data_IF_626982577262
#
_entry.id   IF_626982577262
#
_cell.length_a   1.000
_cell.length_b   1.000
_cell.length_c   1.000
_cell.angle_alpha   90.00
_cell.angle_beta   90.00
_cell.angle_gamma   90.00
#
_symmetry.space_group_name_H-M   'P 1'
#
loop_
_entity.id
_entity.type
_entity.pdbx_description
1 polymer ?
#
# COMPACT_ATOMS: atom_id res chain seq x y z
N UNK A 1 3.78 -13.32 -3.92
CA UNK A 1 4.30 -12.79 -4.67
C UNK A 1 3.12 -11.59 -5.71
N UNK A 2 2.09 -12.25 -5.93
CA UNK A 2 0.96 -11.25 -6.10
C UNK A 2 0.52 -9.93 -5.28
N UNK A 3 0.81 -10.53 -4.33
CA UNK A 3 0.08 -9.53 -3.04
C UNK A 3 1.76 -8.35 -3.18
N UNK A 4 2.51 -8.87 -2.66
CA UNK A 4 4.05 -8.15 -2.93
C UNK A 4 4.07 -7.21 -3.81
N UNK A 5 3.79 -7.74 -5.11
CA UNK A 5 3.82 -6.99 -6.21
C UNK A 5 3.07 -5.85 -6.22
N UNK A 6 1.53 -5.71 -5.41
CA UNK A 6 0.93 -4.68 -5.61
C UNK A 6 0.92 -3.61 -4.44
N UNK A 7 1.45 -4.70 -3.38
CA UNK A 7 1.58 -3.90 -2.17
C UNK A 7 3.27 -2.66 -2.71
N UNK A 8 4.14 -3.45 -3.43
CA UNK A 8 5.53 -2.93 -3.73
C UNK A 8 5.03 -1.44 -4.92
N UNK A 9 4.45 -1.98 -5.82
CA UNK A 9 3.67 -0.86 -6.69
C UNK A 9 3.23 0.51 -6.05
N UNK A 10 2.04 0.09 -4.43
CA UNK A 10 1.00 0.71 -4.23
C UNK A 10 2.17 2.12 -3.15
N UNK A 11 3.20 1.16 -2.57
CA UNK A 11 4.13 2.30 -1.69
C UNK A 11 5.35 2.82 -2.68
N UNK A 12 5.64 2.29 -3.46
CA UNK A 12 6.18 3.26 -4.58
C UNK A 12 5.71 4.40 -5.31
N UNK A 13 4.55 4.05 -5.45
CA UNK A 13 3.47 5.48 -6.53
C UNK A 13 3.21 6.33 -4.91
N UNK A 14 3.03 6.02 -4.00
CA UNK A 14 3.14 7.00 -2.92
C UNK A 14 4.50 7.52 -2.48
N UNK A 15 5.77 6.97 -2.73
CA UNK A 15 7.36 7.66 -2.82
C UNK A 15 7.15 9.03 -3.96
N UNK A 16 6.84 8.28 -4.83
CA UNK A 16 7.16 9.03 -6.19
C UNK A 16 6.24 10.33 -5.85
N UNK A 17 4.90 9.96 -5.61
CA UNK A 17 4.17 11.13 -5.48
C UNK A 17 4.13 12.08 -4.67
N UNK A 18 5.09 11.78 -3.72
CA UNK A 18 5.61 12.72 -2.11
C UNK A 18 4.04 12.79 -1.24
N UNK A 19 3.29 11.65 -1.31
CA UNK A 19 2.26 10.98 -0.41
C UNK A 19 2.72 10.78 0.93
N UNK A 20 3.90 10.16 1.38
CA UNK A 20 4.92 9.66 2.60
C UNK A 20 6.27 9.67 2.22
N UNK A 21 7.19 9.57 2.80
CA UNK A 21 8.43 9.12 2.79
C UNK A 21 8.69 8.16 3.41
N UNK A 22 10.20 7.06 3.34
CA UNK A 22 10.92 6.18 4.06
C UNK A 22 11.09 6.76 5.55
N UNK A 23 11.53 7.75 5.64
CA UNK A 23 11.97 8.29 7.18
C UNK A 23 10.91 8.02 8.17
N UNK A 24 10.71 8.17 9.55
CA UNK A 24 9.92 8.22 10.25
C UNK A 24 9.11 9.83 9.85
N UNK A 25 7.76 9.72 10.63
CA UNK A 25 7.04 10.97 10.38
C UNK A 25 6.83 11.69 9.16
N UNK A 26 7.72 11.29 7.66
CA UNK A 26 7.57 11.65 6.86
C UNK A 26 6.01 11.87 6.10
N UNK A 27 5.38 12.29 6.51
CA UNK A 27 3.75 11.62 6.76
C UNK A 27 3.17 13.34 6.06
N UNK A 28 2.74 13.13 4.52
CA UNK A 28 2.96 14.67 3.73
C UNK A 28 1.40 15.16 3.27
N UNK A 29 0.42 13.42 3.49
CA UNK A 29 -0.66 13.47 2.74
C UNK A 29 -1.60 15.10 3.64
N UNK A 30 -2.58 15.48 3.15
CA UNK A 30 -3.50 16.34 3.79
C UNK A 30 -4.54 15.54 4.73
N UNK A 31 -4.24 16.35 6.20
CA UNK A 31 -4.99 15.86 7.33
C UNK A 31 -3.91 14.41 7.95
N UNK A 32 -2.11 14.54 7.52
CA UNK A 32 -1.80 14.00 8.81
C UNK A 32 -1.42 14.42 9.90
N UNK A 33 -1.38 13.59 11.12
CA UNK A 33 -0.86 14.07 12.41
C UNK A 33 0.01 13.21 12.69
N UNK A 34 1.70 13.34 12.27
CA UNK A 34 2.54 12.75 12.58
C UNK A 34 2.98 12.44 14.31
N UNK A 35 2.56 13.04 15.09
CA UNK A 35 2.54 13.74 16.89
C UNK A 35 1.36 13.61 17.26
N UNK A 36 0.23 12.82 16.58
CA UNK A 36 -0.83 13.03 17.39
C UNK A 36 -1.70 11.50 17.00
N UNK A 37 -1.06 10.26 16.92
CA UNK A 37 -1.73 9.20 16.62
C UNK A 37 -1.78 8.79 14.78
N UNK A 38 -1.32 9.01 13.72
CA UNK A 38 -1.00 9.21 13.12
C UNK A 38 -2.31 10.02 11.83
N UNK A 39 -3.41 10.59 12.81
CA UNK A 39 -4.27 11.81 11.91
C UNK A 39 -5.22 11.21 11.26
N UNK A 40 -5.25 12.12 9.48
CA UNK A 40 -6.95 11.62 9.01
C UNK A 40 -5.64 10.56 7.81
N UNK A 41 -6.57 9.33 7.20
CA UNK A 41 -5.73 8.59 6.40
C UNK A 41 -5.90 9.45 5.19
N UNK A 42 -4.63 8.92 4.18
CA UNK A 42 -4.35 9.76 2.95
C UNK A 42 -4.74 8.40 1.79
N UNK A 43 -5.19 9.44 0.59
CA UNK A 43 -5.61 8.40 -0.20
C UNK A 43 -4.87 8.55 -1.61
N UNK A 44 -4.88 7.82 -2.08
CA UNK A 44 -4.54 8.21 -3.37
C UNK A 44 -4.61 7.13 -5.28
N UNK A 45 -4.34 7.60 -6.34
CA UNK A 45 -4.57 6.68 -6.50
C UNK A 45 -3.17 6.59 -7.58
N UNK A 46 -2.99 5.49 -8.66
CA UNK A 46 -1.66 4.86 -9.32
C UNK A 46 -2.07 3.97 -10.61
N UNK A 47 -1.07 3.47 -10.94
CA UNK A 47 -1.10 3.04 -12.16
C UNK A 47 -0.39 2.42 -11.76
N UNK A 48 -0.69 0.83 -12.16
CA UNK A 48 -0.14 -0.67 -11.94
C UNK A 48 0.73 -0.93 -13.28
N UNK A 49 1.83 -1.23 -13.09
CA UNK A 49 2.30 -1.79 -14.48
C UNK A 49 1.92 -0.49 -15.54
N UNK A 50 2.13 0.68 -15.34
CA UNK A 50 2.04 1.13 -16.50
C UNK A 50 0.46 1.46 -17.28
N UNK A 51 -0.27 0.83 -16.85
CA UNK A 51 -2.04 1.22 -17.87
C UNK A 51 -3.06 0.54 -16.81
N UNK A 52 -2.46 -0.03 -15.64
CA UNK A 52 -3.70 -1.08 -14.69
C UNK A 52 -4.01 0.26 -13.87
N UNK A 53 -5.42 1.28 -13.59
CA UNK A 53 -5.74 1.52 -12.75
C UNK A 53 -5.68 0.80 -10.73
N UNK A 54 -5.14 1.70 -10.08
CA UNK A 54 -5.07 0.86 -9.03
C UNK A 54 -5.47 2.15 -7.80
N UNK A 55 -5.76 1.63 -6.63
CA UNK A 55 -6.45 3.13 -5.34
C UNK A 55 -5.43 2.51 -4.01
N UNK A 56 -4.89 3.93 -3.24
CA UNK A 56 -4.20 3.28 -1.97
C UNK A 56 -4.96 4.80 -0.89
N UNK A 57 -5.40 3.69 0.24
CA UNK A 57 -5.45 4.61 1.64
C UNK A 57 -3.96 3.90 2.26
N UNK A 58 -3.55 5.41 2.62
CA UNK A 58 -2.14 5.11 3.54
C UNK A 58 -2.64 5.84 5.16
N UNK A 59 -2.25 4.84 6.44
CA UNK A 59 -2.58 5.50 7.72
C UNK A 59 -0.78 5.14 8.40
N UNK A 60 -0.84 6.74 8.96
CA UNK A 60 0.49 6.37 10.30
C UNK A 60 -0.33 5.32 11.51
N UNK A 61 0.46 5.11 11.71
CA UNK A 61 0.21 3.55 13.13
C UNK A 61 1.42 4.01 13.82
N UNK A 62 1.56 3.29 15.01
CA UNK A 62 2.39 3.48 15.93
C UNK A 62 3.24 2.72 15.91
N UNK A 63 4.57 3.38 16.08
CA UNK A 63 6.09 2.88 15.83
C UNK A 63 6.53 3.52 14.80
N UNK A 64 5.95 4.95 13.86
CA UNK A 64 6.65 5.37 12.19
C UNK A 64 6.38 4.27 11.86
N UNK A 65 5.92 3.25 12.12
CA UNK A 65 4.76 2.25 10.41
C UNK A 65 3.63 2.97 9.81
N UNK A 66 3.43 2.25 8.59
CA UNK A 66 2.50 3.15 7.99
C UNK A 66 1.97 1.50 7.40
N UNK A 67 0.43 1.67 7.69
CA UNK A 67 -0.74 0.40 6.80
C UNK A 67 -1.00 1.11 5.70
N UNK A 68 -1.17 0.07 4.77
CA UNK A 68 -1.67 0.43 3.50
C UNK A 68 -2.93 -0.38 3.28
N UNK A 69 -3.84 0.10 2.53
CA UNK A 69 -4.73 -0.57 2.02
C UNK A 69 -4.88 -0.30 0.68
N UNK A 70 -4.93 -1.00 -0.71
CA UNK A 70 -4.92 -1.50 -1.64
C UNK A 70 -5.90 -1.55 -2.17
N UNK A 71 -6.66 -1.13 -3.43
CA UNK A 71 -7.69 -1.87 -4.29
C UNK A 71 -6.99 -1.75 -6.07
N UNK A 72 -6.90 -2.83 -6.43
CA UNK A 72 -6.27 -3.03 -7.98
C UNK A 72 -7.67 -3.12 -8.89
N UNK A 73 -7.68 -2.60 -9.74
CA UNK A 73 -8.81 -2.34 -11.00
C UNK A 73 -9.92 -1.92 -10.07
N UNK A 74 -10.60 -0.66 -9.51
CA UNK A 74 -11.45 -0.61 -8.68
C UNK A 74 -12.91 -0.08 -9.79
N UNK A 75 -13.82 -1.08 -9.33
CA UNK A 75 -15.11 -0.88 -9.61
C UNK A 75 -15.97 0.31 -10.03
N UNK A 76 -15.35 1.41 -9.01
CA UNK A 76 -15.82 2.74 -8.79
C UNK A 76 -14.42 3.68 -8.01
N UNK A 77 -14.96 4.74 -8.91
CA UNK A 77 -13.67 5.74 -8.70
C UNK A 77 -13.41 6.86 -7.58
N UNK A 78 -14.84 6.05 -6.72
CA UNK A 78 -14.85 6.97 -5.25
C UNK A 78 -14.63 5.87 -4.04
N UNK A 79 -13.65 4.75 -4.57
CA UNK A 79 -13.03 4.02 -3.97
C UNK A 79 -12.78 4.66 -2.53
N UNK A 80 -12.66 3.69 -1.57
CA UNK A 80 -12.21 4.01 -0.45
C UNK A 80 -11.15 3.05 -0.02
N UNK A 81 -10.13 2.54 -0.06
CA UNK A 81 -9.14 1.46 -0.08
C UNK A 81 -9.48 1.20 1.34
N UNK A 82 -9.12 1.86 2.63
CA UNK A 82 -9.20 1.77 4.17
C UNK A 82 -10.40 0.83 4.44
N UNK A 83 -11.66 0.96 3.31
CA UNK A 83 -13.27 0.46 3.71
C UNK A 83 -13.54 -1.01 2.89
N UNK A 84 -12.66 -0.76 1.91
CA UNK A 84 -12.72 -2.08 1.04
C UNK A 84 -12.78 -3.43 1.52
N UNK A 85 -13.46 -3.99 1.19
CA UNK A 85 -14.24 -5.59 1.66
C UNK A 85 -14.05 -6.51 0.73
N UNK A 86 -13.36 -7.30 0.67
CA UNK A 86 -13.54 -8.26 -0.90
C UNK A 86 -13.15 -8.18 -1.93
N UNK A 87 -14.10 -8.58 -2.95
CA UNK A 87 -13.81 -8.62 -4.35
C UNK A 87 -15.23 -7.42 -5.03
N UNK A 88 -15.81 -7.25 -4.06
CA UNK A 88 -16.95 -6.68 -4.73
C UNK A 88 -16.50 -4.62 -5.06
N UNK A 89 -14.77 -4.42 -4.51
CA UNK A 89 -14.93 -2.95 -4.79
C UNK A 89 -13.50 -3.31 -5.65
N UNK A 90 -13.43 -4.17 -6.11
CA UNK A 90 -11.90 -4.10 -7.20
C UNK A 90 -12.11 -5.74 -7.76
N UNK A 91 -11.15 -5.77 -8.43
CA UNK A 91 -10.08 -7.49 -9.24
C UNK A 91 -9.49 -7.64 -8.36
N UNK A 92 -8.70 -7.20 -7.01
CA UNK A 92 -7.65 -7.70 -6.01
C UNK A 92 -7.86 -6.46 -5.34
N UNK A 93 -7.61 -7.00 -3.63
CA UNK A 93 -7.52 -6.53 -2.60
C UNK A 93 -5.98 -6.87 -2.15
N UNK A 94 -5.40 -5.75 -1.49
CA UNK A 94 -4.13 -5.94 -0.74
C UNK A 94 -3.97 -5.32 1.02
N UNK A 95 -3.44 -5.27 1.97
CA UNK A 95 -3.14 -5.02 3.33
C UNK A 95 -1.94 -5.52 3.49
N UNK A 96 -1.38 -4.54 3.74
CA UNK A 96 -0.08 -4.76 4.81
C UNK A 96 0.72 -3.49 5.18
N UNK A 97 1.86 -3.65 5.86
CA UNK A 97 2.77 -2.57 6.35
C UNK A 97 4.40 -1.96 5.83
N UNK A 98 4.54 -0.61 6.54
CA UNK A 98 5.63 -0.84 5.87
C UNK A 98 6.08 -0.21 7.28
N UNK A 99 7.26 -0.52 7.65
CA UNK A 99 8.10 -0.52 8.89
C UNK A 99 9.00 0.56 8.28
N UNK A 100 9.61 1.63 9.38
CA UNK A 100 10.53 2.78 8.27
C UNK A 100 11.38 3.28 10.04
N UNK A 101 11.41 2.98 10.78
CA UNK A 101 12.11 3.46 12.10
C UNK A 101 13.33 2.34 12.31
N UNK A 102 13.01 0.68 12.07
CA UNK A 102 14.34 0.39 11.90
C UNK A 102 14.79 -0.33 10.92
N UNK A 103 14.51 0.44 9.32
CA UNK A 103 15.27 -0.16 8.17
C UNK A 103 14.62 -0.09 7.11
N UNK A 104 13.22 0.64 6.51
CA UNK A 104 12.49 0.34 6.19
C UNK A 104 12.33 -0.72 4.74
N UNK A 105 11.52 -1.81 5.36
CA UNK A 105 10.94 -2.72 4.82
C UNK A 105 8.71 -2.98 4.82
N UNK A 106 8.60 -3.19 3.59
CA UNK A 106 7.39 -4.48 3.93
C UNK A 106 7.18 -5.54 4.52
N UNK A 107 6.39 -5.26 5.73
CA UNK A 107 6.54 -6.45 6.58
C UNK A 107 5.89 -7.78 6.46
N UNK A 108 6.54 -8.66 6.21
CA UNK A 108 5.59 -10.32 5.93
C UNK A 108 5.12 -11.28 7.25
N UNK A 109 3.83 -11.19 7.08
CA UNK A 109 3.67 -12.27 7.59
C UNK A 109 2.01 -12.14 8.49
N UNK A 110 1.22 -10.88 8.37
CA UNK A 110 0.43 -10.15 8.74
C UNK A 110 -0.86 -9.99 7.47
N UNK A 111 -0.26 -10.17 6.72
CA UNK A 111 -1.02 -9.70 5.13
C UNK A 111 -2.00 -9.77 5.11
N UNK A 112 -2.94 -9.13 4.09
CA UNK A 112 -4.33 -9.79 3.83
C UNK A 112 -4.08 -9.40 2.24
N UNK A 113 -4.51 -10.51 1.26
CA UNK A 113 -4.94 -10.62 0.24
C UNK A 113 -6.05 -11.32 -0.23
N UNK A 114 -6.93 -10.63 -1.39
CA UNK A 114 -7.57 -11.06 -2.05
C UNK A 114 -8.14 -11.01 -3.83
N UNK A 115 -7.74 -11.74 -4.13
CA UNK A 115 -7.45 -11.54 -5.94
C UNK A 115 -8.62 -12.36 -6.66
N UNK A 116 -9.07 -11.92 -7.59
CA UNK A 116 -9.69 -13.08 -8.44
C UNK A 116 -9.21 -13.29 -9.70
N UNK A 117 -9.29 -14.83 -9.61
CA UNK A 117 -8.79 -15.73 -10.24
C UNK A 117 -7.86 -15.36 -11.45
N UNK A 118 -8.44 -14.31 -12.42
CA UNK A 118 -8.30 -13.83 -14.36
C UNK A 118 -7.31 -13.02 -13.54
N UNK A 119 -7.01 -12.18 -12.75
CA UNK A 119 -6.12 -11.32 -12.29
C UNK A 119 -4.70 -11.99 -11.52
N UNK A 120 -4.66 -13.09 -10.68
CA UNK A 120 -3.67 -13.56 -10.29
C UNK A 120 -2.47 -13.67 -11.01
N UNK A 121 -2.29 -14.34 -11.96
CA UNK A 121 -0.84 -14.54 -12.76
C UNK A 121 -0.11 -13.03 -13.18
N UNK A 122 -1.28 -11.85 -13.91
CA UNK A 122 -0.60 -11.15 -14.34
C UNK A 122 -0.29 -9.62 -13.19
N UNK A 123 -1.09 -10.24 -12.18
CA UNK A 123 -0.33 -9.56 -10.53
C UNK A 123 1.19 -10.39 -10.30
N UNK A 124 1.32 -11.83 -9.96
CA UNK A 124 2.33 -12.35 -9.82
C UNK A 124 3.46 -12.18 -10.77
N UNK A 125 3.04 -12.00 -11.78
CA UNK A 125 4.23 -12.11 -13.04
C UNK A 125 4.49 -10.80 -13.03
N UNK A 126 4.18 -9.91 -12.48
CA UNK A 126 4.84 -8.23 -12.68
C UNK A 126 6.40 -8.06 -12.36
N UNK A 127 6.96 -7.66 -12.79
CA UNK A 127 8.48 -7.10 -12.26
C UNK A 127 8.38 -5.60 -11.31
N UNK A 128 8.27 -5.61 -10.42
CA UNK A 128 8.25 -4.30 -9.64
C UNK A 128 9.42 -4.37 -8.51
N UNK A 129 9.91 -3.28 -9.18
CA UNK A 129 11.57 -3.36 -7.79
C UNK A 129 10.94 -2.30 -6.65
N UNK A 130 11.51 -2.55 -5.37
CA UNK A 130 10.80 -1.75 -4.09
C UNK A 130 11.75 -0.11 -4.49
N UNK A 131 11.49 0.65 -3.82
CA UNK A 131 12.01 2.16 -4.32
C UNK A 131 12.94 2.62 -2.68
N UNK A 132 13.95 1.65 -2.82
CA UNK A 132 15.09 2.41 -1.71
C UNK A 132 14.37 1.54 -0.39
N UNK A 133 13.81 0.38 -0.46
CA UNK A 133 13.15 0.06 0.81
C UNK A 133 13.35 -1.64 0.40
N UNK A 134 13.82 -2.55 1.45
CA UNK A 134 13.29 -4.08 1.39
C UNK A 134 11.59 -4.35 1.18
N UNK A 135 11.50 -5.41 0.07
CA UNK A 135 10.51 -5.45 -0.25
C UNK A 135 9.33 -6.81 0.65
N UNK A 136 10.60 -7.30 1.79
CA UNK A 136 10.88 -8.31 2.88
C UNK A 136 11.10 -7.73 4.18
N UNK A 137 10.62 -8.47 5.06
CA UNK A 137 11.22 -8.25 6.58
C UNK A 137 10.20 -8.39 7.54
N UNK A 138 10.90 -8.85 8.63
CA UNK A 138 10.05 -9.27 10.05
C UNK A 138 8.99 -8.13 9.93
N UNK A 139 7.38 -8.68 10.65
CA UNK A 139 6.27 -8.52 11.31
C UNK A 139 6.57 -7.73 12.68
N UNK A 140 6.62 -6.46 12.67
CA UNK A 140 6.73 -6.20 14.26
C UNK A 140 5.08 -5.50 14.92
N UNK A 141 5.07 -5.84 15.58
CA UNK A 141 4.12 -5.86 16.96
C UNK A 141 4.29 -5.30 18.06
#
# INVERSE_FOLDING_TARGET
MAWRNLMVSAINAGLQQRVFGLAPREDWWPGSAPGRNGGAPGNYEFEFADDIPAAATVTAISGDELALHVVFQPHSRDVMPDRAYGLGDGTAIAHGWLERRLGAWLMDGGEEFSCKRAALSGLADATVEPLGYADQGAFIM
#
